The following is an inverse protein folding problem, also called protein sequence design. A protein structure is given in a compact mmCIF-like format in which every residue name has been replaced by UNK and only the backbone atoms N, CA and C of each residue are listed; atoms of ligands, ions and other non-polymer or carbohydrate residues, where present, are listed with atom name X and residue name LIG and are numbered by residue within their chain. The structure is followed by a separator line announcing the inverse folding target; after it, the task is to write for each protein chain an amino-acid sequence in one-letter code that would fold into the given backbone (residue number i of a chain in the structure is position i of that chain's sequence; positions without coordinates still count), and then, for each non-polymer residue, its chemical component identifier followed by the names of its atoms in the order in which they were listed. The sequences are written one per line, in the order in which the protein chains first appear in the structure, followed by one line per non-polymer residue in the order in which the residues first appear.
data_IF_189551197031
#
_entry.id   IF_189551197031
#
_cell.length_a   1.000
_cell.length_b   1.000
_cell.length_c   1.000
_cell.angle_alpha   90.00
_cell.angle_beta   90.00
_cell.angle_gamma   90.00
#
_symmetry.space_group_name_H-M   'P 1'
#
loop_
_entity.id
_entity.type
_entity.pdbx_description
1 polymer ?
#
# COMPACT_ATOMS: atom_id res chain seq x y z
N UNK A 1 -50.29 -0.19 -72.32
CA UNK A 1 -49.98 0.94 -72.75
C UNK A 1 -49.94 1.93 -71.74
N UNK A 2 -48.88 1.90 -70.85
CA UNK A 2 -47.92 3.03 -70.32
C UNK A 2 -46.89 2.57 -68.70
N UNK A 3 -45.50 2.74 -69.37
CA UNK A 3 -44.62 2.49 -68.94
C UNK A 3 -44.61 3.41 -67.73
N UNK A 4 -44.58 3.04 -66.67
CA UNK A 4 -43.79 3.88 -65.43
C UNK A 4 -42.61 3.55 -64.83
N UNK A 5 -42.05 4.13 -65.48
CA UNK A 5 -40.23 3.79 -64.78
C UNK A 5 -40.35 4.25 -63.18
N UNK A 6 -40.11 3.73 -62.36
CA UNK A 6 -39.64 3.96 -60.64
C UNK A 6 -38.23 3.87 -60.44
N UNK A 7 -37.91 4.85 -60.51
CA UNK A 7 -36.06 5.59 -60.05
C UNK A 7 -36.26 5.11 -58.78
N UNK A 8 -35.50 4.12 -57.90
CA UNK A 8 -35.44 3.54 -56.87
C UNK A 8 -33.80 4.10 -56.40
N UNK A 9 -33.84 5.18 -55.48
CA UNK A 9 -32.65 5.59 -55.24
C UNK A 9 -32.49 5.01 -53.96
N UNK A 10 -31.22 4.51 -54.27
CA UNK A 10 -30.78 3.32 -53.10
C UNK A 10 -29.72 4.08 -52.78
N UNK A 11 -29.54 4.41 -51.35
CA UNK A 11 -28.69 5.12 -50.50
C UNK A 11 -28.00 4.33 -49.77
N UNK A 12 -27.07 4.07 -50.30
CA UNK A 12 -25.85 2.96 -49.44
C UNK A 12 -25.53 4.01 -47.93
N UNK A 13 -26.05 3.67 -46.80
CA UNK A 13 -25.58 4.04 -45.39
C UNK A 13 -24.19 3.02 -45.38
N UNK A 14 -23.10 3.62 -45.54
CA UNK A 14 -22.06 3.46 -44.99
C UNK A 14 -21.58 2.87 -43.05
N UNK A 15 -22.07 2.52 -42.74
CA UNK A 15 -21.91 2.63 -41.35
C UNK A 15 -19.94 1.91 -40.85
N UNK A 16 -20.01 2.90 -40.85
CA UNK A 16 -18.25 2.59 -40.12
C UNK A 16 -18.34 2.36 -38.67
N UNK A 17 -18.24 0.74 -38.61
CA UNK A 17 -18.26 0.12 -37.66
C UNK A 17 -16.81 0.16 -36.42
N UNK A 18 -16.87 1.47 -35.30
CA UNK A 18 -15.91 0.97 -34.82
C UNK A 18 -14.99 -0.19 -34.17
N UNK A 19 -14.51 -1.39 -34.72
CA UNK A 19 -13.74 -2.86 -34.19
C UNK A 19 -13.38 -2.17 -32.65
N UNK A 20 -13.82 -2.19 -32.07
CA UNK A 20 -13.11 -2.37 -30.78
C UNK A 20 -12.17 -3.77 -30.39
N UNK A 21 -11.32 -3.84 -30.75
CA UNK A 21 -10.28 -5.30 -30.78
C UNK A 21 -10.36 -5.08 -28.94
N UNK A 22 -11.65 -5.89 -28.47
CA UNK A 22 -10.86 -6.84 -27.27
C UNK A 22 -9.48 -7.78 -27.49
N UNK A 23 -8.29 -7.34 -27.31
CA UNK A 23 -7.36 -7.83 -27.16
C UNK A 23 -7.03 -8.22 -25.93
N UNK A 24 -7.33 -9.82 -25.70
CA UNK A 24 -7.10 -10.06 -23.99
C UNK A 24 -5.64 -10.04 -23.73
N UNK A 25 -5.45 -9.35 -22.48
CA UNK A 25 -3.67 -8.66 -22.38
C UNK A 25 -4.01 -9.89 -20.81
N UNK A 26 -3.53 -11.05 -21.21
CA UNK A 26 -2.84 -11.79 -19.65
C UNK A 26 -2.31 -10.60 -19.13
N UNK A 27 -2.54 -10.50 -17.47
CA UNK A 27 -2.32 -9.86 -16.94
C UNK A 27 -0.61 -10.00 -16.70
N UNK A 28 -0.23 -8.79 -16.87
CA UNK A 28 1.04 -7.96 -16.53
C UNK A 28 0.00 -6.86 -15.10
N UNK A 29 0.38 -6.92 -13.92
CA UNK A 29 0.09 -5.72 -12.94
C UNK A 29 0.90 -4.82 -13.39
N UNK A 30 0.76 -3.89 -14.10
CA UNK A 30 1.43 -2.60 -14.51
C UNK A 30 0.69 -1.71 -13.34
N UNK A 31 1.82 -2.02 -12.39
CA UNK A 31 1.34 -0.81 -11.36
C UNK A 31 1.34 0.46 -11.68
N UNK A 32 0.51 1.15 -11.73
CA UNK A 32 0.21 2.34 -12.48
C UNK A 32 1.19 3.36 -12.19
N UNK A 33 2.27 4.39 -12.38
CA UNK A 33 3.07 4.86 -12.49
C UNK A 33 3.10 6.07 -11.19
N UNK A 34 1.63 6.63 -11.05
CA UNK A 34 1.04 7.55 -10.05
C UNK A 34 1.24 6.64 -8.84
N UNK A 35 0.70 5.05 -8.54
CA UNK A 35 0.31 4.44 -7.53
C UNK A 35 1.84 4.20 -7.02
N UNK A 36 2.99 3.99 -7.77
CA UNK A 36 4.57 3.89 -7.27
C UNK A 36 5.43 5.06 -6.80
N UNK A 37 4.58 5.91 -7.03
CA UNK A 37 5.23 7.88 -6.77
C UNK A 37 4.35 7.55 -5.34
N UNK A 38 3.60 7.89 -4.90
CA UNK A 38 2.30 7.57 -4.18
C UNK A 38 3.15 6.79 -2.83
N UNK A 39 3.57 5.50 -3.32
CA UNK A 39 3.78 4.82 -2.38
C UNK A 39 5.46 4.97 -2.36
N UNK A 40 6.54 5.70 -2.94
CA UNK A 40 7.64 5.82 -2.61
C UNK A 40 7.87 7.29 -1.98
N UNK A 41 6.73 7.91 -1.90
CA UNK A 41 7.15 9.11 -1.14
C UNK A 41 6.79 8.98 0.22
N UNK A 42 5.51 7.76 0.65
CA UNK A 42 4.79 7.66 1.82
C UNK A 42 6.00 7.02 2.61
N UNK A 43 7.22 5.95 1.75
CA UNK A 43 8.01 5.56 2.47
C UNK A 43 8.90 6.52 2.99
N UNK A 44 9.30 7.43 2.50
CA UNK A 44 10.53 8.56 2.61
C UNK A 44 9.61 8.75 3.65
N UNK A 45 8.44 9.33 4.06
CA UNK A 45 7.24 9.82 5.13
C UNK A 45 7.55 8.71 6.57
N UNK A 46 8.10 7.71 6.47
CA UNK A 46 8.00 6.70 7.41
C UNK A 46 9.49 6.68 7.44
N UNK A 47 10.74 6.87 6.99
CA UNK A 47 11.76 5.98 6.56
C UNK A 47 12.73 5.23 7.13
N UNK A 48 11.92 5.61 9.13
CA UNK A 48 12.73 4.61 9.92
C UNK A 48 11.82 3.05 10.78
N UNK A 49 11.15 2.70 9.82
CA UNK A 49 10.77 1.39 9.68
C UNK A 49 10.70 0.98 8.33
N UNK A 50 11.31 -0.29 8.79
CA UNK A 50 11.13 -1.48 7.21
C UNK A 50 9.73 -1.87 6.88
N UNK A 51 9.42 -1.52 5.38
CA UNK A 51 7.93 -2.23 4.77
C UNK A 51 8.44 -2.71 3.86
N UNK A 52 7.95 -4.12 3.67
CA UNK A 52 8.56 -5.37 2.97
C UNK A 52 7.76 -4.45 1.16
N UNK A 53 8.33 -5.07 0.38
CA UNK A 53 8.16 -4.69 -0.93
C UNK A 53 7.03 -5.28 -1.92
N UNK A 54 6.34 -6.34 -1.10
CA UNK A 54 5.10 -6.67 -1.37
C UNK A 54 4.01 -6.03 -0.71
N UNK A 55 4.02 -4.56 0.42
CA UNK A 55 3.68 -4.04 0.84
C UNK A 55 3.05 -2.58 0.61
N UNK A 56 2.46 -2.14 1.24
CA UNK A 56 2.28 -0.42 0.95
C UNK A 56 1.19 -0.11 1.92
N UNK A 57 2.03 1.36 1.99
CA UNK A 57 1.45 2.25 3.33
C UNK A 57 -0.11 2.89 3.07
N UNK A 58 -1.44 2.79 3.97
CA UNK A 58 -1.99 2.90 3.50
C UNK A 58 -2.15 4.80 4.19
N UNK A 59 -2.00 5.62 3.53
CA UNK A 59 -1.63 7.05 3.74
C UNK A 59 -3.17 7.49 4.48
N UNK A 60 -4.15 7.11 3.81
CA UNK A 60 -5.74 7.83 4.15
C UNK A 60 -5.92 7.04 5.25
N UNK A 61 -5.48 5.84 6.15
CA UNK A 61 -5.64 5.37 7.62
C UNK A 61 -4.18 5.66 8.12
N UNK A 62 -3.54 6.48 7.89
CA UNK A 62 -1.88 6.62 8.41
C UNK A 62 -1.66 8.27 9.34
N UNK A 63 -1.43 8.65 10.08
CA UNK A 63 -1.37 9.76 11.00
C UNK A 63 -0.01 9.92 10.80
N UNK A 64 0.55 11.12 10.40
CA UNK A 64 1.82 11.29 10.72
C UNK A 64 1.78 12.88 11.42
N UNK A 65 2.87 12.55 12.14
CA UNK A 65 3.23 14.10 12.49
C UNK A 65 5.28 14.26 12.17
N UNK A 66 5.81 15.03 11.85
CA UNK A 66 6.61 15.14 11.28
C UNK A 66 7.00 14.25 10.17
N UNK A 67 8.00 13.46 9.80
CA UNK A 67 8.55 13.05 8.44
C UNK A 67 10.00 12.72 8.50
N UNK A 68 10.27 11.73 7.79
CA UNK A 68 11.73 11.11 7.75
C UNK A 68 12.28 10.03 8.87
N UNK A 69 13.04 10.39 9.46
CA UNK A 69 13.80 9.27 10.66
C UNK A 69 13.50 10.07 12.04
N UNK A 70 12.46 11.08 11.98
CA UNK A 70 12.34 11.09 14.05
C UNK A 70 10.65 12.00 13.46
N UNK A 71 9.56 10.90 12.43
CA UNK A 71 8.24 10.75 12.71
C UNK A 71 7.60 9.91 14.06
N UNK A 72 6.62 10.89 13.65
CA UNK A 72 5.60 10.33 15.16
C UNK A 72 4.22 10.21 14.55
N UNK A 73 3.87 9.25 15.23
CA UNK A 73 2.04 8.77 14.55
C UNK A 73 1.88 7.35 14.40
N UNK A 74 1.21 7.00 13.57
CA UNK A 74 0.74 6.00 12.95
C UNK A 74 0.89 5.77 11.29
N UNK A 75 1.64 4.48 11.33
CA UNK A 75 1.55 4.09 9.45
C UNK A 75 0.76 2.94 9.79
N UNK A 76 -0.40 2.84 8.40
CA UNK A 76 -1.06 1.70 8.50
C UNK A 76 -0.58 0.94 7.08
N UNK A 77 -0.17 -0.52 7.48
CA UNK A 77 0.61 -1.03 6.23
C UNK A 77 -0.31 -2.17 5.76
N UNK A 78 -0.87 -1.84 4.49
CA UNK A 78 -1.64 -3.09 3.78
C UNK A 78 -0.89 -4.26 3.04
N UNK A 79 -0.76 -5.31 4.11
CA UNK A 79 0.39 -6.48 3.89
C UNK A 79 -0.34 -7.89 2.64
N UNK A 80 0.50 -7.96 2.02
CA UNK A 80 -0.13 -9.44 1.37
C UNK A 80 0.23 -10.99 1.29
N UNK A 81 0.48 -11.01 2.77
CA UNK A 81 1.88 -11.39 3.65
C UNK A 81 0.66 -12.17 4.78
N UNK A 82 1.24 -13.47 5.27
CA UNK A 82 0.62 -13.91 6.56
C UNK A 82 0.74 -13.30 7.71
N UNK A 83 0.21 -13.06 8.44
CA UNK A 83 0.22 -12.80 10.14
C UNK A 83 1.82 -13.09 10.62
N UNK A 84 1.71 -14.35 10.29
CA UNK A 84 3.27 -15.39 10.81
C UNK A 84 4.84 -14.60 10.26
N UNK A 85 4.47 -14.83 8.72
CA UNK A 85 5.27 -14.02 7.91
C UNK A 85 5.42 -12.70 8.46
N UNK A 86 4.91 -11.58 8.61
CA UNK A 86 5.00 -10.35 8.58
C UNK A 86 5.65 -10.43 10.14
N UNK A 87 4.94 -11.34 11.06
CA UNK A 87 5.47 -11.31 12.73
C UNK A 87 7.21 -11.50 12.45
N UNK A 88 7.48 -12.40 11.36
CA UNK A 88 9.26 -12.94 11.32
C UNK A 88 9.94 -11.61 10.32
N UNK A 89 8.73 -11.29 9.61
CA UNK A 89 9.33 -9.94 8.99
C UNK A 89 10.27 -8.89 9.76
N UNK A 90 8.79 -8.40 10.74
CA UNK A 90 9.62 -7.32 11.79
C UNK A 90 10.10 -7.31 12.78
N UNK A 91 10.62 -9.18 13.17
CA UNK A 91 11.44 -9.29 14.45
C UNK A 91 13.09 -9.25 13.58
N UNK A 92 12.95 -9.42 12.57
CA UNK A 92 14.51 -9.54 11.82
C UNK A 92 14.80 -8.28 11.49
N UNK A 93 13.95 -7.26 10.47
CA UNK A 93 13.77 -6.12 10.02
C UNK A 93 14.16 -4.48 10.80
N UNK A 94 13.49 -4.65 12.00
CA UNK A 94 13.30 -3.56 12.77
C UNK A 94 14.51 -2.99 13.36
N UNK A 95 15.88 -4.50 13.56
CA UNK A 95 16.60 -4.18 14.37
C UNK A 95 17.56 -3.40 13.31
N UNK A 96 17.62 -3.50 12.22
CA UNK A 96 18.10 -2.80 10.63
C UNK A 96 17.91 -1.64 10.72
N UNK A 97 16.62 -0.93 11.32
CA UNK A 97 16.57 0.25 11.05
C UNK A 97 16.90 0.97 13.20
N UNK A 98 17.53 0.01 13.58
CA UNK A 98 18.24 0.57 14.98
C UNK A 98 17.18 0.40 15.92
N UNK A 99 16.37 -0.66 15.93
CA UNK A 99 15.08 -0.46 17.11
C UNK A 99 15.34 -1.80 17.85
N UNK A 100 15.32 -1.61 19.18
CA UNK A 100 15.72 -2.21 20.05
C UNK A 100 14.32 -3.38 20.09
N UNK A 101 14.11 -4.59 20.33
CA UNK A 101 13.34 -5.69 20.65
C UNK A 101 13.19 -5.55 22.18
N UNK A 102 11.88 -4.89 22.65
CA UNK A 102 11.55 -5.24 24.13
C UNK A 102 11.04 -6.00 24.55
N UNK A 103 9.50 -6.25 23.45
CA UNK A 103 8.66 -7.25 23.89
C UNK A 103 8.04 -7.57 22.76
N UNK A 104 7.74 -9.12 22.84
CA UNK A 104 7.01 -9.41 21.94
C UNK A 104 5.57 -10.53 22.25
N UNK A 105 4.37 -10.94 21.61
CA UNK A 105 3.46 -11.58 21.56
C UNK A 105 2.85 -12.05 20.36
N UNK A 106 2.98 -13.38 20.00
CA UNK A 106 2.54 -13.95 18.97
C UNK A 106 1.11 -14.44 19.14
N UNK A 107 -0.38 -13.76 18.24
CA UNK A 107 -1.62 -14.45 18.35
C UNK A 107 -2.26 -13.60 17.59
N UNK A 108 -3.10 -13.86 17.63
CA UNK A 108 -4.56 -14.05 16.37
C UNK A 108 -3.96 -12.21 16.04
N UNK A 109 -3.88 -11.20 17.06
CA UNK A 109 -3.21 -10.13 16.69
C UNK A 109 -1.77 -10.03 17.60
N UNK A 110 -0.55 -10.37 16.74
CA UNK A 110 0.01 -10.02 17.47
C UNK A 110 0.74 -8.83 17.32
N UNK A 111 2.18 -8.56 18.84
CA UNK A 111 2.60 -7.42 18.88
C UNK A 111 3.83 -7.28 18.95
N UNK A 112 4.61 -6.27 18.53
CA UNK A 112 5.94 -6.50 18.42
C UNK A 112 6.20 -5.33 19.29
N UNK A 113 6.54 -4.97 20.47
CA UNK A 113 7.43 -3.59 20.77
C UNK A 113 8.92 -3.23 20.86
N UNK A 114 9.15 -2.34 20.18
CA UNK A 114 10.41 -1.66 20.47
C UNK A 114 11.14 -0.26 20.78
N UNK A 115 12.08 -0.24 20.29
CA UNK A 115 12.56 0.94 21.27
C UNK A 115 13.89 1.67 20.76
N UNK A 116 13.94 2.99 20.39
CA UNK A 116 14.97 3.47 20.00
C UNK A 116 15.37 5.17 20.50
N UNK A 117 16.42 5.20 21.46
CA UNK A 117 16.48 6.26 22.04
C UNK A 117 15.14 6.42 23.24
N UNK A 118 14.56 7.60 23.02
CA UNK A 118 13.73 8.50 23.39
C UNK A 118 12.28 8.01 22.77
N UNK A 119 12.48 7.25 21.87
CA UNK A 119 11.25 6.95 20.84
C UNK A 119 10.72 5.48 21.38
N UNK A 120 9.49 5.04 21.17
CA UNK A 120 8.95 3.80 21.39
C UNK A 120 8.15 3.51 20.20
N UNK A 121 8.28 2.19 19.49
CA UNK A 121 7.36 1.62 18.35
C UNK A 121 6.48 0.51 18.92
N UNK A 122 5.38 0.25 18.34
CA UNK A 122 4.28 -0.36 18.53
C UNK A 122 3.91 -1.39 17.30
N UNK A 123 4.79 -2.31 17.17
CA UNK A 123 3.92 -2.88 15.81
C UNK A 123 2.92 -3.71 16.12
N UNK A 124 1.79 -3.81 15.85
CA UNK A 124 0.30 -4.56 15.50
C UNK A 124 -0.19 -5.27 14.13
N UNK A 125 -0.12 -6.71 14.52
CA UNK A 125 -0.31 -7.62 13.05
C UNK A 125 -1.67 -8.30 13.03
N UNK A 126 -2.45 -7.71 12.13
CA UNK A 126 -4.14 -8.52 12.40
C UNK A 126 -3.97 -8.75 10.74
N UNK A 127 -4.19 -9.81 10.23
CA UNK A 127 -4.25 -10.32 9.40
C UNK A 127 -3.51 -9.69 8.39
N UNK A 128 -4.26 -9.12 7.07
CA UNK A 128 -3.91 -8.57 6.05
C UNK A 128 -3.70 -6.96 6.43
N UNK A 129 -3.60 -6.06 7.55
CA UNK A 129 -2.95 -4.88 8.21
C UNK A 129 -2.30 -5.21 9.02
N UNK A 130 -1.12 -4.20 8.55
CA UNK A 130 0.08 -4.01 10.06
C UNK A 130 -0.23 -2.58 10.56
N UNK A 131 0.00 -2.17 11.62
CA UNK A 131 -0.09 -0.91 12.07
C UNK A 131 1.37 -0.58 13.06
N UNK A 132 1.94 0.42 12.51
CA UNK A 132 3.52 0.73 13.38
C UNK A 132 2.99 2.27 13.78
N UNK A 133 2.81 2.07 15.27
CA UNK A 133 2.39 3.44 15.97
C UNK A 133 3.95 3.80 17.27
N UNK A 134 4.14 5.10 16.26
CA UNK A 134 5.89 5.81 17.12
C UNK A 134 5.38 6.73 17.98
N UNK A 135 6.08 6.87 18.89
CA UNK A 135 5.65 7.62 20.07
C UNK A 135 6.70 8.25 20.72
N UNK A 136 7.08 9.06 21.33
CA UNK A 136 8.10 9.60 22.87
C UNK A 136 7.63 8.68 23.58
N UNK A 137 9.07 7.89 24.45
CA UNK A 137 8.59 8.06 25.71
C UNK A 137 8.50 9.06 26.73
N UNK A 138 7.72 9.12 27.25
CA UNK A 138 7.76 10.11 28.56
C UNK A 138 8.69 9.33 29.33
N UNK A 139 9.52 9.99 29.42
CA UNK A 139 10.71 10.22 30.66
C UNK A 139 10.02 10.65 31.96
N UNK A 140 9.09 10.54 33.14
CA UNK A 140 9.09 10.87 34.10
C UNK A 140 10.01 11.08 34.92
N UNK A 141 10.22 12.65 34.76
CA UNK A 141 11.13 13.05 36.16
C UNK A 141 11.24 12.29 37.22
N UNK A 142 12.16 11.47 37.74
CA UNK A 142 12.58 11.01 38.56
C UNK A 142 13.16 12.38 39.36
#
# INVERSE_FOLDING_TARGET
MSLNSLLIFSIVVVLSGCTSQVGGNLGTSASNPVSKEIDLDARKSFADIPVSRSDSIDISRSLLFNSGETWLGQAVIKSSQSAEVAFDYYVNEMPTYGWILVTSVQSKISVLNYEKGTRFASVQIDEADITVTVSYRDMAEN
#
